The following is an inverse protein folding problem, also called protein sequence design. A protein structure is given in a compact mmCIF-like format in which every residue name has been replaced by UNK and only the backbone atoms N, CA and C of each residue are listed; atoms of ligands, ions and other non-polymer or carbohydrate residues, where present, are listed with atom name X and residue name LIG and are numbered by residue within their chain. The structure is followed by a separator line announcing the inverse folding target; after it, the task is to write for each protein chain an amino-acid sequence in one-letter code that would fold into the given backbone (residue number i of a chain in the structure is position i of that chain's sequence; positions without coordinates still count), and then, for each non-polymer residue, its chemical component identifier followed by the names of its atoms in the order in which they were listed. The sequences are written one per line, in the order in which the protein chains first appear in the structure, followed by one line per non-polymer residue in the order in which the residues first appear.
data_IF_711419251814
#
_entry.id   IF_711419251814
#
_cell.length_a   1.000
_cell.length_b   1.000
_cell.length_c   1.000
_cell.angle_alpha   90.00
_cell.angle_beta   90.00
_cell.angle_gamma   90.00
#
_symmetry.space_group_name_H-M   'P 1'
#
loop_
_entity.id
_entity.type
_entity.pdbx_description
1 polymer ?
#
# COMPACT_ATOMS: atom_id res chain seq x y z
N UNK A 1 -11.64 20.98 37.74
CA UNK A 1 -10.35 20.42 38.25
C UNK A 1 -9.59 21.52 38.71
N UNK A 2 -9.11 21.17 40.34
CA UNK A 2 -7.99 22.55 40.37
C UNK A 2 -6.58 21.52 40.52
N UNK A 3 -5.81 22.22 39.43
CA UNK A 3 -3.83 21.79 39.55
C UNK A 3 -3.77 21.45 40.56
N UNK A 4 -2.81 20.77 41.10
CA UNK A 4 -1.89 20.20 42.50
C UNK A 4 -0.64 20.92 42.30
N UNK A 5 -0.68 21.97 43.68
CA UNK A 5 0.86 22.50 43.61
C UNK A 5 1.75 21.80 43.92
N UNK A 6 1.70 20.40 44.30
CA UNK A 6 2.61 19.02 44.69
C UNK A 6 1.83 17.84 43.74
N UNK A 7 2.94 17.15 42.70
CA UNK A 7 1.94 16.18 42.13
C UNK A 7 1.77 15.20 43.83
N UNK A 8 0.69 13.92 43.43
CA UNK A 8 0.57 13.23 44.47
C UNK A 8 0.48 12.00 43.82
N UNK A 9 1.60 11.36 44.27
CA UNK A 9 2.55 9.86 43.67
C UNK A 9 1.70 8.60 44.32
N UNK A 10 0.95 8.20 42.97
CA UNK A 10 0.36 7.03 43.83
C UNK A 10 0.85 5.67 42.74
N UNK A 11 1.17 4.13 43.31
CA UNK A 11 1.99 2.99 42.88
C UNK A 11 0.90 2.50 42.27
N UNK A 12 1.06 2.02 41.43
CA UNK A 12 0.26 1.23 40.74
C UNK A 12 0.61 -0.46 40.91
N UNK A 13 -0.09 -1.48 40.34
CA UNK A 13 0.07 -2.74 40.49
C UNK A 13 1.39 -3.70 40.40
N UNK A 14 2.23 -2.65 39.11
CA UNK A 14 3.29 -3.36 38.47
C UNK A 14 4.90 -2.39 39.28
N UNK A 15 4.12 -1.95 40.59
CA UNK A 15 5.32 -1.34 41.22
C UNK A 15 5.65 0.37 40.78
N UNK A 16 5.23 0.72 39.55
CA UNK A 16 5.86 1.78 39.26
C UNK A 16 4.82 3.33 40.14
N UNK A 17 5.40 4.06 39.81
CA UNK A 17 4.64 5.36 40.78
C UNK A 17 4.40 6.46 39.66
N UNK A 18 3.26 6.81 39.66
CA UNK A 18 3.12 7.93 38.58
C UNK A 18 2.31 8.77 39.86
N UNK A 19 2.14 10.35 38.45
CA UNK A 19 2.16 11.34 39.73
C UNK A 19 0.54 11.77 39.14
N UNK A 20 -0.83 12.24 40.53
CA UNK A 20 -1.65 12.87 39.88
C UNK A 20 -1.15 14.38 39.89
N UNK A 21 -1.57 14.75 38.66
CA UNK A 21 -1.09 16.34 38.42
C UNK A 21 -2.44 17.57 38.64
N UNK A 22 -3.81 16.91 39.18
CA UNK A 22 -5.47 17.46 39.34
C UNK A 22 -5.95 16.73 40.44
N UNK A 23 -6.85 17.27 40.91
CA UNK A 23 -7.86 17.32 41.77
C UNK A 23 -8.68 17.83 41.26
N UNK A 24 -10.29 16.95 41.26
CA UNK A 24 -11.30 17.59 41.29
C UNK A 24 -12.99 16.79 41.64
N UNK A 25 -14.04 17.46 41.16
CA UNK A 25 -14.75 16.73 41.65
C UNK A 25 -15.71 16.17 40.22
N UNK A 26 -16.26 14.88 40.06
CA UNK A 26 -16.74 14.48 39.26
C UNK A 26 -18.14 13.90 39.56
N UNK A 27 -19.35 14.13 38.62
CA UNK A 27 -20.32 13.89 38.76
C UNK A 27 -20.72 12.54 37.61
N UNK A 28 -21.45 11.48 38.31
CA UNK A 28 -21.64 9.93 37.46
C UNK A 28 -23.11 9.92 37.70
N UNK A 29 -23.63 10.11 36.20
CA UNK A 29 -25.14 9.31 36.42
C UNK A 29 -25.63 7.87 36.19
N UNK A 30 -25.81 7.32 37.10
CA UNK A 30 -26.32 6.26 37.16
C UNK A 30 -27.28 5.74 36.09
N UNK A 31 -27.58 4.40 35.96
CA UNK A 31 -28.43 4.05 34.86
C UNK A 31 -29.82 3.82 35.49
N UNK A 32 -30.49 4.05 36.79
CA UNK A 32 -31.32 3.91 37.08
C UNK A 32 -32.20 5.77 37.14
N UNK A 33 -30.87 6.98 36.80
CA UNK A 33 -31.21 7.96 36.97
C UNK A 33 -30.63 8.88 38.18
N UNK A 34 -29.95 8.18 38.87
CA UNK A 34 -29.61 8.84 40.64
C UNK A 34 -27.86 9.25 39.57
N UNK A 35 -27.94 10.73 40.76
CA UNK A 35 -26.72 11.06 40.18
C UNK A 35 -25.57 11.15 41.22
N UNK A 36 -24.37 10.43 41.46
CA UNK A 36 -23.86 11.10 42.39
C UNK A 36 -22.65 11.56 42.04
N UNK A 37 -21.57 11.92 43.03
CA UNK A 37 -20.87 13.09 42.66
C UNK A 37 -19.73 12.34 43.95
N UNK A 38 -18.62 12.37 42.83
CA UNK A 38 -17.24 11.54 43.43
C UNK A 38 -16.23 12.60 43.90
N UNK A 39 -15.91 13.54 45.22
CA UNK A 39 -14.87 14.21 45.23
C UNK A 39 -13.47 13.86 45.86
N UNK A 40 -12.70 14.59 45.30
CA UNK A 40 -11.71 14.09 46.11
C UNK A 40 -10.50 13.43 44.91
N UNK A 41 -11.35 13.64 43.45
CA UNK A 41 -10.87 12.59 42.29
C UNK A 41 -9.72 12.92 42.00
N UNK A 42 -8.45 11.97 42.03
CA UNK A 42 -7.56 12.39 41.38
C UNK A 42 -7.39 12.34 39.95
N UNK A 43 -6.70 12.97 39.17
CA UNK A 43 -6.38 13.26 37.78
C UNK A 43 -5.12 12.37 37.12
N UNK A 44 -4.85 11.40 36.61
CA UNK A 44 -3.58 10.74 36.47
C UNK A 44 -3.48 10.79 35.12
N UNK A 45 -2.41 11.82 34.27
CA UNK A 45 -2.64 11.54 32.51
C UNK A 45 -2.27 9.97 31.65
N UNK A 46 -1.49 9.54 32.58
CA UNK A 46 -0.70 8.37 32.39
C UNK A 46 -1.61 7.05 32.85
N UNK A 47 -2.69 7.01 33.03
CA UNK A 47 -3.69 5.99 33.11
C UNK A 47 -4.72 5.74 32.64
N UNK A 48 -5.10 4.78 31.82
CA UNK A 48 -5.98 4.43 30.59
C UNK A 48 -7.19 3.71 31.43
N UNK A 49 -8.07 4.70 32.36
CA UNK A 49 -9.42 4.39 32.57
C UNK A 49 -9.37 4.76 34.31
N UNK A 50 -10.68 4.88 34.42
CA UNK A 50 -11.23 5.53 35.71
C UNK A 50 -10.68 4.18 36.89
N UNK A 51 -10.66 4.37 37.87
CA UNK A 51 -10.52 3.20 38.91
C UNK A 51 -11.22 4.00 39.81
N UNK A 52 -12.46 3.59 40.93
CA UNK A 52 -12.70 4.05 42.13
C UNK A 52 -12.05 3.29 43.14
N UNK A 53 -11.50 3.68 44.19
CA UNK A 53 -10.67 3.58 45.46
C UNK A 53 -11.79 3.03 46.65
N UNK A 54 -12.12 1.80 46.77
CA UNK A 54 -12.69 1.55 47.48
C UNK A 54 -12.12 1.48 49.07
N UNK A 55 -10.75 1.57 49.06
CA UNK A 55 -10.25 1.87 50.51
C UNK A 55 -10.77 3.61 50.74
N UNK A 56 -10.74 4.62 50.00
CA UNK A 56 -11.06 5.84 49.92
C UNK A 56 -12.46 6.43 50.10
N UNK A 57 -13.47 5.01 49.27
CA UNK A 57 -14.79 5.49 50.04
C UNK A 57 -15.22 4.70 51.49
N UNK A 58 -14.49 3.85 51.94
CA UNK A 58 -14.87 3.04 53.20
C UNK A 58 -14.57 3.84 54.02
N UNK A 59 -13.45 4.76 53.63
CA UNK A 59 -12.83 6.32 54.73
C UNK A 59 -14.20 7.12 55.02
N UNK A 60 -15.45 7.32 53.77
CA UNK A 60 -16.45 8.07 54.01
C UNK A 60 -17.50 7.35 54.08
N UNK A 61 -17.14 6.37 55.23
CA UNK A 61 -18.91 5.42 55.99
C UNK A 61 -19.03 4.83 55.12
N UNK A 62 -18.91 4.39 53.13
CA UNK A 62 -19.47 3.73 52.70
C UNK A 62 -19.06 1.77 52.58
N UNK A 63 -19.94 1.46 52.77
CA UNK A 63 -19.73 -0.01 52.81
C UNK A 63 -19.95 -0.58 51.28
N UNK A 64 -18.24 -1.49 51.09
CA UNK A 64 -18.63 -2.13 50.20
C UNK A 64 -19.20 -3.52 49.96
N UNK A 65 -20.20 -4.32 49.13
CA UNK A 65 -20.58 -5.26 49.83
C UNK A 65 -20.06 -6.36 47.78
N UNK A 66 -19.18 -7.78 48.15
CA UNK A 66 -18.56 -8.35 46.99
C UNK A 66 -19.95 -9.60 47.08
N UNK A 67 -20.66 -9.77 45.79
CA UNK A 67 -21.71 -11.25 45.61
C UNK A 67 -20.66 -11.29 44.25
N UNK A 68 -21.17 -12.65 43.98
CA UNK A 68 -20.98 -13.50 42.85
C UNK A 68 -20.63 -12.59 41.62
N UNK A 69 -21.85 -11.90 41.03
CA UNK A 69 -21.96 -11.39 39.88
C UNK A 69 -22.04 -9.85 39.95
N UNK A 70 -22.36 -9.17 41.45
CA UNK A 70 -22.04 -7.99 41.62
C UNK A 70 -21.67 -7.63 42.55
N UNK A 71 -21.42 -6.34 42.81
CA UNK A 71 -20.61 -5.25 43.42
C UNK A 71 -21.14 -4.23 43.97
N UNK A 72 -21.82 -3.84 45.01
CA UNK A 72 -22.89 -2.98 45.65
C UNK A 72 -21.96 -2.09 46.88
N UNK A 73 -22.05 -1.02 46.88
CA UNK A 73 -22.04 0.19 47.19
C UNK A 73 -23.05 1.13 47.92
N UNK A 74 -22.66 0.61 49.53
CA UNK A 74 -23.69 1.07 50.33
C UNK A 74 -23.43 2.38 51.32
N UNK A 75 -24.74 3.17 51.57
CA UNK A 75 -23.84 4.22 52.92
C UNK A 75 -25.39 4.27 53.58
N UNK A 76 -25.10 3.50 55.05
CA UNK A 76 -26.16 3.15 55.97
C UNK A 76 -26.96 1.74 55.25
N UNK A 77 -28.05 1.79 55.11
CA UNK A 77 -29.24 0.98 54.63
C UNK A 77 -29.28 1.14 52.98
N UNK A 78 -28.94 2.23 52.00
CA UNK A 78 -29.26 2.78 51.01
C UNK A 78 -28.28 2.19 49.95
N UNK A 79 -28.76 1.85 49.01
CA UNK A 79 -27.73 1.58 47.93
C UNK A 79 -26.92 2.85 47.50
N UNK A 80 -26.27 3.29 46.89
CA UNK A 80 -25.71 3.99 46.19
C UNK A 80 -25.18 4.21 44.89
N UNK A 81 -24.41 2.58 44.81
CA UNK A 81 -23.74 2.82 43.30
C UNK A 81 -23.55 0.92 43.55
N UNK A 82 -24.31 0.73 42.06
CA UNK A 82 -24.34 -1.15 41.29
C UNK A 82 -23.23 -1.08 40.23
N UNK A 83 -22.18 -1.63 40.61
CA UNK A 83 -21.43 -2.87 39.32
C UNK A 83 -21.53 -3.64 39.25
N UNK A 84 -21.00 -4.29 38.03
CA UNK A 84 -21.61 -5.52 37.56
C UNK A 84 -20.04 -6.58 37.52
N UNK A 85 -19.93 -7.66 37.28
CA UNK A 85 -18.61 -8.26 36.91
C UNK A 85 -19.09 -8.62 35.71
N UNK A 86 -17.66 -8.06 35.24
CA UNK A 86 -16.91 -7.72 33.65
C UNK A 86 -15.91 -9.01 33.67
N UNK A 87 -15.73 -10.47 33.56
CA UNK A 87 -14.41 -10.79 33.50
C UNK A 87 -14.30 -11.15 35.14
N UNK A 88 -12.80 -10.56 35.39
CA UNK A 88 -11.78 -10.52 36.41
C UNK A 88 -12.22 -8.99 37.11
N UNK A 89 -12.70 -8.65 36.59
CA UNK A 89 -13.05 -7.18 37.12
C UNK A 89 -14.74 -6.62 37.18
N UNK A 90 -14.49 -5.62 38.14
CA UNK A 90 -16.18 -5.01 38.37
C UNK A 90 -16.16 -3.81 38.03
N UNK A 91 -17.66 -3.56 36.93
CA UNK A 91 -17.61 -2.45 36.01
C UNK A 91 -18.94 -1.56 36.77
N UNK A 92 -18.94 -0.39 36.91
CA UNK A 92 -20.22 0.85 37.31
C UNK A 92 -20.25 1.17 35.54
N UNK A 93 -21.92 0.43 35.67
CA UNK A 93 -22.70 1.10 34.33
C UNK A 93 -23.38 2.59 34.51
N UNK A 94 -22.79 3.69 33.71
CA UNK A 94 -23.67 4.94 33.91
C UNK A 94 -24.40 5.28 32.65
N UNK A 95 -25.28 6.16 32.56
CA UNK A 95 -26.04 6.81 30.93
C UNK A 95 -25.33 7.12 30.10
N UNK A 96 -25.16 7.48 29.44
CA UNK A 96 -23.95 7.34 28.42
C UNK A 96 -22.61 6.31 28.00
N UNK A 97 -22.95 5.27 28.91
CA UNK A 97 -22.14 4.16 28.54
C UNK A 97 -22.61 3.01 27.28
N UNK A 98 -23.46 3.91 26.59
CA UNK A 98 -24.31 2.55 25.45
C UNK A 98 -23.20 3.08 24.11
N UNK A 99 -21.53 2.10 24.73
CA UNK A 99 -20.89 1.83 23.50
C UNK A 99 -19.69 0.39 24.39
N UNK A 100 -19.99 -0.91 24.38
CA UNK A 100 -19.30 -2.05 24.92
C UNK A 100 -17.70 -1.28 24.23
N UNK A 101 -17.36 -0.87 24.35
CA UNK A 101 -15.82 -0.58 23.61
C UNK A 101 -14.63 -0.73 24.97
N UNK A 102 -13.75 -1.24 25.47
CA UNK A 102 -12.64 -0.66 26.42
C UNK A 102 -12.00 0.44 26.03
N UNK A 103 -11.87 1.23 26.99
CA UNK A 103 -11.61 2.90 27.08
C UNK A 103 -11.37 3.32 25.66
N UNK A 104 -11.71 4.21 25.18
CA UNK A 104 -11.20 4.73 24.10
C UNK A 104 -10.38 6.24 24.53
N UNK A 105 -9.51 5.68 25.44
CA UNK A 105 -8.79 7.06 25.09
C UNK A 105 -8.35 7.34 23.76
N UNK A 106 -8.04 8.36 23.65
CA UNK A 106 -7.69 8.78 21.97
C UNK A 106 -6.06 7.96 22.40
N UNK A 107 -6.49 6.50 21.59
CA UNK A 107 -4.73 6.06 21.61
C UNK A 107 -4.62 6.69 20.25
N UNK A 108 -3.54 7.56 20.49
CA UNK A 108 -2.01 7.75 19.68
C UNK A 108 -1.38 6.98 18.89
N UNK A 109 -1.51 6.35 17.62
CA UNK A 109 -0.85 5.70 17.59
C UNK A 109 0.34 5.96 16.39
N UNK A 110 1.69 4.82 16.22
CA UNK A 110 2.58 5.38 15.57
C UNK A 110 1.48 4.98 14.26
N UNK A 111 2.46 6.72 13.05
CA UNK A 111 1.58 6.64 11.94
C UNK A 111 1.88 5.47 11.03
N UNK A 112 2.98 4.30 11.51
CA UNK A 112 3.19 2.87 10.98
C UNK A 112 2.48 2.05 11.00
N UNK A 113 1.72 2.04 12.36
CA UNK A 113 0.76 1.25 12.49
C UNK A 113 -0.62 1.85 12.02
N UNK A 114 -1.15 2.65 11.84
CA UNK A 114 -2.22 3.48 11.60
C UNK A 114 -2.07 3.12 9.83
N UNK A 115 -1.08 3.37 9.46
CA UNK A 115 -0.90 3.50 8.10
C UNK A 115 -0.69 2.14 7.87
N UNK A 116 -0.45 0.89 7.90
CA UNK A 116 -0.61 -0.36 7.89
C UNK A 116 -2.62 -1.40 8.18
N UNK A 117 -3.19 -0.08 9.12
CA UNK A 117 -4.34 -0.91 9.82
C UNK A 117 -5.55 -0.45 8.05
N UNK A 118 -5.21 0.99 8.34
CA UNK A 118 -5.65 1.34 7.00
C UNK A 118 -5.69 1.07 5.59
N UNK A 119 -5.10 0.20 5.56
CA UNK A 119 -4.67 -0.20 4.14
C UNK A 119 -3.75 0.72 3.76
N UNK A 120 -2.60 0.55 3.43
CA UNK A 120 -1.31 1.31 3.22
C UNK A 120 -2.12 2.55 2.46
N UNK A 121 -2.68 3.51 3.27
CA UNK A 121 -2.77 4.42 2.60
C UNK A 121 -1.90 6.00 2.84
N UNK A 122 -1.97 6.53 1.74
CA UNK A 122 -1.00 8.09 1.82
C UNK A 122 -1.18 8.76 3.16
N UNK A 123 -0.20 9.70 3.40
CA UNK A 123 -0.53 10.54 4.75
C UNK A 123 -1.68 11.90 4.01
N UNK A 124 -1.93 12.20 2.84
CA UNK A 124 -2.40 13.27 2.40
C UNK A 124 -4.12 12.53 2.49
N UNK A 125 -3.87 11.19 2.19
CA UNK A 125 -5.37 10.68 2.16
C UNK A 125 -5.59 10.47 3.46
N UNK A 126 -5.34 10.17 5.01
CA UNK A 126 -5.47 9.99 6.05
C UNK A 126 -6.06 11.42 6.67
N UNK A 127 -4.93 12.63 6.13
CA UNK A 127 -5.44 14.06 6.65
C UNK A 127 -6.65 14.26 5.88
N UNK A 128 -7.64 13.90 4.80
CA UNK A 128 -8.89 14.07 4.28
C UNK A 128 -9.80 13.67 4.76
N UNK A 129 -9.35 12.08 5.48
CA UNK A 129 -10.29 10.99 6.36
C UNK A 129 -10.62 11.94 7.14
N UNK A 130 -9.43 12.23 8.11
CA UNK A 130 -9.65 13.33 9.87
C UNK A 130 -10.47 14.39 9.51
N UNK A 131 -11.18 14.73 8.51
CA UNK A 131 -12.06 15.79 7.59
C UNK A 131 -13.43 15.42 7.38
N UNK A 132 -13.66 13.82 7.39
CA UNK A 132 -14.63 13.40 6.52
C UNK A 132 -15.49 12.80 7.27
N UNK A 133 -14.75 11.73 8.19
CA UNK A 133 -15.12 10.70 9.43
C UNK A 133 -14.80 11.23 10.30
N UNK A 134 -15.76 11.13 11.44
CA UNK A 134 -15.93 10.74 12.95
C UNK A 134 -14.92 9.57 13.13
N UNK A 135 -14.57 9.80 14.73
CA UNK A 135 -13.70 8.34 15.11
C UNK A 135 -12.33 7.90 14.24
N UNK A 136 -11.75 8.74 13.29
CA UNK A 136 -10.75 8.26 12.70
C UNK A 136 -9.69 8.45 14.22
N UNK A 137 -8.57 7.37 13.77
CA UNK A 137 -7.56 7.42 15.00
C UNK A 137 -6.22 8.30 14.88
N UNK A 138 -6.09 8.77 16.03
CA UNK A 138 -5.36 9.82 15.63
C UNK A 138 -3.60 9.36 15.95
N UNK A 139 -2.42 9.93 14.77
CA UNK A 139 -0.90 10.19 15.29
C UNK A 139 -0.55 10.43 16.42
N UNK A 140 0.72 9.37 17.00
CA UNK A 140 1.16 9.86 17.88
C UNK A 140 2.29 10.72 17.67
N UNK A 141 3.15 10.09 16.48
CA UNK A 141 4.00 11.58 15.75
C UNK A 141 3.59 11.80 15.04
N UNK A 142 4.94 12.49 14.49
CA UNK A 142 4.74 13.42 12.94
C UNK A 142 5.06 12.38 11.80
N UNK A 143 4.13 12.85 10.73
CA UNK A 143 4.67 11.45 9.55
C UNK A 143 6.15 11.44 9.64
N UNK A 144 6.86 9.94 9.73
CA UNK A 144 8.33 9.92 9.85
C UNK A 144 8.63 9.31 8.15
N UNK A 145 9.95 9.48 8.43
CA UNK A 145 10.18 9.81 6.66
C UNK A 145 10.48 7.71 6.50
N UNK A 146 9.56 7.20 7.00
CA UNK A 146 9.51 5.86 7.04
C UNK A 146 9.16 5.07 5.93
N UNK A 147 10.12 4.37 4.97
CA UNK A 147 9.31 3.89 3.92
C UNK A 147 9.13 2.58 4.21
N UNK A 148 7.41 2.39 3.77
CA UNK A 148 6.86 1.38 4.16
C UNK A 148 7.15 0.04 3.00
N UNK A 149 8.04 -0.69 3.18
CA UNK A 149 8.18 -1.73 1.97
C UNK A 149 7.43 -2.23 1.34
N UNK A 150 6.24 -2.73 1.80
CA UNK A 150 4.97 -3.13 1.42
C UNK A 150 4.41 -2.06 0.42
N UNK A 151 4.29 -0.83 0.67
CA UNK A 151 4.01 0.03 -0.32
C UNK A 151 5.09 0.63 -1.36
N UNK A 152 6.41 0.01 -1.33
CA UNK A 152 7.42 0.22 -2.17
C UNK A 152 7.02 -1.07 -3.29
N UNK A 153 7.11 -2.09 -2.95
CA UNK A 153 6.71 -3.42 -3.78
C UNK A 153 5.82 -3.36 -3.99
N UNK A 154 4.60 -2.62 -3.68
CA UNK A 154 3.01 -2.84 -4.48
C UNK A 154 2.88 -1.80 -5.20
N UNK A 155 3.48 -0.52 -4.90
CA UNK A 155 3.05 1.18 -5.88
C UNK A 155 4.91 0.96 -6.03
N UNK A 156 5.29 1.16 -6.49
CA UNK A 156 6.96 1.32 -7.21
C UNK A 156 6.55 1.27 -8.68
N UNK A 157 6.51 2.31 -8.94
CA UNK A 157 6.40 2.45 -10.49
C UNK A 157 7.74 2.80 -11.41
N UNK A 158 8.03 2.04 -12.10
CA UNK A 158 9.40 2.45 -12.85
C UNK A 158 9.14 3.65 -13.08
N UNK A 159 10.43 4.22 -13.16
CA UNK A 159 10.61 5.93 -13.39
C UNK A 159 10.17 5.62 -14.90
N UNK A 160 9.24 6.81 -14.85
CA UNK A 160 9.11 7.16 -16.58
C UNK A 160 10.68 7.44 -17.33
N UNK A 161 10.75 6.03 -18.75
CA UNK A 161 11.74 6.16 -18.84
C UNK A 161 11.97 7.93 -19.15
N UNK A 162 13.25 8.01 -18.97
CA UNK A 162 13.79 9.28 -19.90
C UNK A 162 13.48 9.80 -20.85
N UNK A 163 12.35 10.56 -21.42
CA UNK A 163 12.59 10.57 -23.17
C UNK A 163 13.86 11.74 -23.40
N UNK A 164 15.15 11.76 -22.96
CA UNK A 164 16.10 12.35 -23.35
C UNK A 164 16.74 11.63 -24.78
N UNK A 165 16.01 12.18 -25.52
CA UNK A 165 16.28 12.30 -27.19
C UNK A 165 17.87 11.68 -27.67
N UNK A 166 18.58 11.67 -26.43
CA UNK A 166 19.96 11.92 -26.26
C UNK A 166 21.26 10.39 -26.56
N UNK A 167 19.92 9.28 -26.96
CA UNK A 167 20.66 7.83 -27.24
C UNK A 167 19.48 7.59 -28.26
N UNK A 168 18.33 8.09 -29.00
CA UNK A 168 17.65 7.51 -30.06
C UNK A 168 18.35 8.14 -31.03
N UNK A 169 19.99 7.13 -31.92
CA UNK A 169 19.83 7.41 -32.84
C UNK A 169 19.17 6.72 -33.99
N UNK A 170 18.33 7.71 -34.62
CA UNK A 170 17.71 7.68 -35.61
C UNK A 170 18.35 7.45 -36.80
N UNK A 171 18.21 6.27 -37.51
CA UNK A 171 18.80 5.69 -38.45
C UNK A 171 19.54 6.70 -39.56
N UNK A 172 20.19 6.83 -40.18
CA UNK A 172 20.89 8.31 -41.15
C UNK A 172 20.46 7.97 -42.25
N UNK A 173 19.45 6.85 -42.62
CA UNK A 173 19.28 6.51 -44.23
C UNK A 173 18.25 5.28 -44.28
N UNK A 174 17.73 5.17 -45.08
CA UNK A 174 16.95 4.09 -45.22
C UNK A 174 18.19 2.38 -45.56
N UNK A 175 17.82 1.49 -44.80
CA UNK A 175 17.88 0.58 -44.52
C UNK A 175 19.08 0.08 -43.71
N UNK A 176 19.74 1.47 -42.82
CA UNK A 176 20.24 1.52 -41.55
C UNK A 176 19.99 0.24 -40.75
N UNK A 177 18.60 0.47 -40.15
CA UNK A 177 18.52 -0.32 -39.03
C UNK A 177 17.07 -0.71 -39.64
N UNK A 178 16.66 -1.84 -39.33
CA UNK A 178 15.52 -2.78 -39.35
C UNK A 178 14.70 -3.41 -37.99
N UNK A 179 13.32 -2.92 -38.01
CA UNK A 179 13.38 -3.30 -36.85
C UNK A 179 12.13 -4.93 -37.31
N UNK A 180 11.67 -5.91 -36.47
CA UNK A 180 11.16 -6.78 -36.64
C UNK A 180 10.98 -7.46 -35.25
N UNK A 181 9.60 -7.76 -35.80
CA UNK A 181 9.02 -8.29 -34.70
C UNK A 181 7.70 -9.44 -35.52
N UNK A 182 7.69 -10.92 -34.27
CA UNK A 182 6.93 -11.60 -34.90
C UNK A 182 5.15 -11.84 -33.78
N UNK A 183 4.03 -11.73 -34.56
CA UNK A 183 2.75 -11.67 -34.22
C UNK A 183 2.58 -13.02 -34.30
N UNK A 184 1.45 -13.46 -33.22
CA UNK A 184 1.07 -14.89 -33.22
C UNK A 184 1.12 -16.23 -32.41
N UNK A 185 0.33 -16.93 -32.21
CA UNK A 185 -0.61 -17.43 -32.93
C UNK A 185 -2.36 -16.83 -33.23
N UNK A 186 -2.84 -16.28 -34.17
CA UNK A 186 -3.56 -15.93 -34.01
C UNK A 186 -4.56 -16.51 -34.26
N UNK A 187 -5.89 -16.34 -33.81
CA UNK A 187 -7.19 -16.98 -33.73
C UNK A 187 -7.70 -17.34 -35.07
N UNK A 188 -7.51 -16.55 -35.84
CA UNK A 188 -8.16 -16.46 -37.53
C UNK A 188 -7.51 -16.83 -37.81
N UNK A 189 -7.03 -18.28 -38.87
CA UNK A 189 -6.40 -18.45 -40.05
C UNK A 189 -6.67 -17.67 -41.20
N UNK A 190 -5.53 -16.98 -42.22
CA UNK A 190 -5.92 -16.75 -43.35
C UNK A 190 -5.82 -17.64 -44.22
N UNK A 191 -6.56 -17.08 -45.54
CA UNK A 191 -7.24 -17.92 -46.54
C UNK A 191 -6.18 -18.52 -46.93
N UNK A 192 -4.94 -19.02 -46.57
CA UNK A 192 -3.33 -19.18 -47.01
C UNK A 192 -3.17 -20.66 -46.27
N UNK A 193 -4.07 -20.00 -44.65
CA UNK A 193 -3.84 -21.33 -43.73
C UNK A 193 -2.71 -20.41 -42.64
N UNK A 194 -2.16 -19.51 -42.83
CA UNK A 194 -1.12 -18.78 -41.98
C UNK A 194 -1.77 -18.17 -40.59
N UNK A 195 -1.07 -18.80 -39.57
CA UNK A 195 -1.33 -18.00 -38.33
C UNK A 195 -0.76 -17.00 -37.49
N UNK A 196 0.76 -16.86 -37.90
CA UNK A 196 1.61 -16.03 -37.59
C UNK A 196 2.03 -15.13 -38.76
N UNK A 197 2.46 -13.38 -38.33
CA UNK A 197 2.99 -12.70 -39.11
C UNK A 197 4.51 -11.75 -38.56
N UNK A 198 5.30 -11.42 -39.51
CA UNK A 198 6.36 -10.93 -39.43
C UNK A 198 6.39 -9.80 -39.49
N UNK A 199 6.90 -8.84 -39.05
CA UNK A 199 6.61 -7.32 -39.98
C UNK A 199 8.52 -7.04 -40.07
N UNK A 200 8.67 -6.01 -41.05
CA UNK A 200 10.20 -5.48 -41.31
C UNK A 200 9.99 -3.81 -41.09
N UNK A 201 10.43 -3.19 -40.27
CA UNK A 201 10.32 -1.88 -40.41
C UNK A 201 11.15 -1.02 -40.49
N UNK A 202 11.44 -0.54 -41.60
CA UNK A 202 12.86 0.20 -42.03
C UNK A 202 12.67 1.85 -41.03
N UNK A 203 13.66 1.98 -40.00
CA UNK A 203 13.92 3.09 -39.28
C UNK A 203 13.65 4.35 -39.81
N UNK A 204 14.46 4.79 -41.28
CA UNK A 204 14.46 5.75 -41.16
C UNK A 204 13.23 6.72 -42.76
N UNK A 205 12.69 5.35 -43.36
CA UNK A 205 11.26 5.65 -44.11
C UNK A 205 10.26 5.31 -43.78
N UNK A 206 10.27 4.32 -42.25
CA UNK A 206 9.02 3.78 -41.65
C UNK A 206 8.30 2.96 -42.81
N UNK A 207 8.75 2.51 -43.57
CA UNK A 207 8.13 1.56 -44.44
C UNK A 207 8.07 -0.05 -43.90
N UNK A 208 6.98 -0.23 -43.64
CA UNK A 208 6.81 -1.78 -43.53
C UNK A 208 6.39 -2.80 -44.25
N UNK A 209 6.58 -3.55 -44.15
CA UNK A 209 6.68 -5.11 -45.04
C UNK A 209 5.79 -6.13 -43.77
N UNK A 210 5.34 -6.75 -44.70
CA UNK A 210 4.78 -8.17 -43.52
C UNK A 210 5.01 -9.35 -44.28
N UNK A 211 4.77 -10.01 -43.80
CA UNK A 211 4.66 -11.82 -44.52
C UNK A 211 4.51 -12.58 -43.35
N UNK A 212 3.54 -13.05 -43.75
CA UNK A 212 2.17 -14.45 -43.48
C UNK A 212 3.14 -15.44 -43.48
N UNK A 213 2.93 -16.06 -42.33
CA UNK A 213 3.42 -17.44 -41.58
C UNK A 213 2.72 -18.70 -41.36
N UNK A 214 2.76 -19.86 -42.10
CA UNK A 214 2.41 -21.00 -41.12
C UNK A 214 3.60 -21.57 -39.92
N UNK A 215 4.70 -20.97 -39.70
CA UNK A 215 5.40 -21.34 -38.47
C UNK A 215 6.19 -20.24 -38.31
N UNK A 216 6.86 -19.57 -37.14
CA UNK A 216 7.67 -19.13 -36.66
C UNK A 216 9.35 -19.59 -37.44
N UNK A 217 9.57 -20.17 -37.38
CA UNK A 217 10.80 -20.68 -38.18
C UNK A 217 10.86 -20.36 -39.69
N UNK A 218 9.79 -19.81 -39.89
CA UNK A 218 9.83 -19.04 -41.81
C UNK A 218 10.17 -17.80 -41.65
N UNK A 219 10.61 -17.26 -40.36
CA UNK A 219 11.06 -16.00 -40.07
C UNK A 219 12.55 -15.81 -41.17
N UNK A 220 13.34 -16.77 -41.27
CA UNK A 220 14.46 -16.29 -42.09
C UNK A 220 14.48 -16.37 -43.17
N UNK A 221 13.31 -17.35 -44.07
CA UNK A 221 13.49 -17.36 -45.44
C UNK A 221 12.29 -16.12 -45.75
N UNK A 222 11.11 -15.59 -44.83
CA UNK A 222 11.16 -14.35 -45.28
C UNK A 222 12.13 -12.67 -45.25
N UNK A 223 13.30 -13.18 -44.25
CA UNK A 223 14.01 -11.95 -44.26
C UNK A 223 14.61 -12.09 -45.19
N UNK A 224 15.04 -13.01 -45.78
CA UNK A 224 16.10 -13.54 -46.84
C UNK A 224 15.32 -12.78 -48.42
N UNK A 225 13.83 -13.22 -48.36
CA UNK A 225 12.94 -12.40 -49.32
C UNK A 225 12.62 -10.58 -48.83
N UNK A 226 12.90 -10.24 -48.34
CA UNK A 226 12.59 -8.93 -47.84
C UNK A 226 13.54 -7.94 -48.26
N UNK A 227 14.82 -8.99 -47.99
CA UNK A 227 16.54 -8.32 -48.13
C UNK A 227 16.56 -8.18 -49.18
N UNK A 228 16.04 -9.30 -50.10
CA UNK A 228 16.75 -9.44 -51.57
C UNK A 228 15.94 -8.02 -52.24
N UNK A 229 14.20 -7.66 -52.11
CA UNK A 229 13.73 -6.63 -52.84
C UNK A 229 13.98 -5.31 -52.24
N UNK A 230 14.21 -5.24 -50.80
CA UNK A 230 14.54 -3.78 -50.20
C UNK A 230 16.03 -3.37 -51.06
N UNK A 231 16.95 -4.07 -50.80
CA UNK A 231 18.65 -3.86 -51.53
C UNK A 231 18.31 -3.33 -52.62
N UNK A 232 17.08 -4.48 -54.10
CA UNK A 232 17.50 -4.48 -55.15
C UNK A 232 16.88 -2.85 -54.92
N UNK A 233 15.59 -2.64 -54.47
CA UNK A 233 14.79 -1.37 -54.82
C UNK A 233 15.52 -0.33 -54.30
N UNK A 234 16.43 -0.29 -53.51
CA UNK A 234 17.36 1.40 -52.99
C UNK A 234 18.60 1.32 -53.22
N UNK A 235 19.10 -0.42 -53.90
CA UNK A 235 20.63 0.02 -54.22
C UNK A 235 21.39 -0.26 -53.15
N UNK A 236 20.66 0.51 -51.86
CA UNK A 236 21.68 0.35 -49.99
C UNK A 236 21.32 -1.23 -49.50
N UNK A 237 22.31 -1.32 -49.01
CA UNK A 237 22.15 -2.78 -47.71
C UNK A 237 21.45 -2.50 -46.55
N UNK A 238 20.97 -3.80 -45.94
CA UNK A 238 20.67 -3.50 -44.62
C UNK A 238 21.97 -3.75 -43.68
N UNK A 239 21.85 -2.51 -42.78
CA UNK A 239 23.55 -2.98 -41.90
C UNK A 239 22.96 -3.36 -40.90
N UNK A 240 21.92 -3.48 -40.17
CA UNK A 240 21.25 -3.89 -38.68
C UNK A 240 20.31 -3.82 -38.62
N UNK A 241 19.05 -5.46 -37.91
CA UNK A 241 18.77 -6.19 -37.55
C UNK A 241 18.33 -6.18 -36.15
N UNK A 242 16.93 -5.17 -35.46
CA UNK A 242 16.85 -5.26 -34.10
C UNK A 242 15.56 -6.11 -33.73
N UNK A 243 15.54 -7.32 -33.01
CA UNK A 243 14.33 -7.90 -32.87
C UNK A 243 13.96 -8.41 -31.32
N UNK A 244 13.25 -9.17 -31.04
CA UNK A 244 13.04 -9.90 -29.46
C UNK A 244 14.17 -10.73 -29.46
N UNK A 245 14.27 -11.14 -28.17
CA UNK A 245 14.86 -12.58 -27.81
C UNK A 245 14.18 -13.47 -28.15
N UNK A 246 13.15 -13.60 -29.45
CA UNK A 246 11.89 -14.62 -29.92
C UNK A 246 13.78 -15.56 -30.70
N UNK A 247 13.21 -17.12 -30.46
CA UNK A 247 13.35 -18.41 -30.62
C UNK A 247 13.81 -18.22 -32.45
N UNK A 248 13.39 -18.12 -33.50
CA UNK A 248 13.25 -17.45 -34.72
C UNK A 248 14.36 -16.54 -34.91
N UNK A 249 14.71 -15.75 -34.01
CA UNK A 249 15.61 -14.87 -34.61
C UNK A 249 16.76 -15.17 -33.95
N UNK A 250 17.21 -15.88 -32.47
CA UNK A 250 18.59 -16.59 -32.01
C UNK A 250 19.06 -17.65 -32.61
N UNK A 251 18.38 -18.78 -32.87
CA UNK A 251 18.49 -19.90 -33.38
C UNK A 251 19.94 -19.29 -34.44
N UNK A 252 20.73 -20.59 -34.64
CA UNK A 252 21.67 -20.78 -35.11
C UNK A 252 21.97 -20.60 -36.44
N UNK A 253 20.83 -20.95 -37.57
CA UNK A 253 20.81 -20.69 -38.90
C UNK A 253 21.03 -18.94 -39.40
N UNK A 254 19.78 -18.56 -38.78
CA UNK A 254 19.35 -16.85 -38.79
C UNK A 254 21.05 -15.92 -38.07
N UNK A 255 21.61 -16.14 -37.43
CA UNK A 255 22.66 -15.92 -36.88
C UNK A 255 23.72 -16.29 -37.63
N UNK A 256 24.32 -17.23 -38.41
CA UNK A 256 24.73 -17.61 -39.49
C UNK A 256 24.59 -16.58 -40.99
N UNK A 257 23.32 -16.56 -41.01
CA UNK A 257 23.16 -16.10 -42.20
C UNK A 257 23.10 -14.46 -41.77
N UNK A 258 22.85 -13.71 -41.08
CA UNK A 258 23.30 -12.76 -40.68
C UNK A 258 24.44 -12.12 -40.55
N UNK A 259 25.55 -13.22 -39.63
CA UNK A 259 27.28 -13.09 -40.06
C UNK A 259 27.96 -13.02 -41.47
N UNK A 260 27.16 -13.89 -42.21
CA UNK A 260 27.28 -14.07 -43.35
C UNK A 260 27.06 -12.81 -44.48
N UNK A 261 26.06 -11.83 -44.30
CA UNK A 261 25.98 -11.16 -45.17
C UNK A 261 26.36 -9.54 -44.10
N UNK A 262 27.06 -9.70 -43.21
CA UNK A 262 27.56 -9.16 -42.47
C UNK A 262 26.87 -7.69 -41.92
N UNK A 263 25.33 -8.36 -41.85
CA UNK A 263 24.11 -7.56 -40.89
C UNK A 263 24.41 -7.73 -39.35
N UNK A 264 24.55 -6.74 -38.55
CA UNK A 264 24.56 -6.72 -37.09
C UNK A 264 23.20 -6.83 -36.72
N UNK A 265 22.93 -8.12 -35.41
CA UNK A 265 21.91 -8.10 -35.29
C UNK A 265 21.91 -7.49 -33.50
N UNK A 266 20.63 -6.50 -33.35
CA UNK A 266 20.65 -6.27 -31.91
C UNK A 266 19.58 -6.63 -31.24
N UNK A 267 19.20 -6.93 -30.59
CA UNK A 267 18.49 -7.74 -29.31
C UNK A 267 18.14 -6.88 -27.92
N UNK A 268 16.32 -7.17 -28.28
CA UNK A 268 16.16 -5.79 -27.09
C UNK A 268 16.17 -6.57 -25.68
N UNK A 269 15.87 -5.93 -24.66
CA UNK A 269 16.20 -6.17 -23.40
C UNK A 269 14.66 -7.16 -23.18
N UNK A 270 15.05 -8.30 -22.54
CA UNK A 270 13.38 -8.90 -22.54
C UNK A 270 12.83 -8.45 -20.85
N UNK A 271 11.13 -8.87 -21.77
CA UNK A 271 10.43 -8.29 -21.00
C UNK A 271 9.85 -6.91 -20.85
N UNK A 272 11.04 -5.90 -21.55
CA UNK A 272 10.59 -4.62 -21.63
C UNK A 272 9.43 -3.86 -22.78
N UNK A 273 8.35 -4.37 -23.22
CA UNK A 273 7.68 -3.77 -24.40
C UNK A 273 7.82 -2.41 -24.90
N UNK A 274 8.04 -1.48 -23.76
CA UNK A 274 8.38 -0.20 -23.84
C UNK A 274 9.35 0.24 -24.90
N UNK A 275 10.51 -0.63 -24.73
CA UNK A 275 11.13 -0.37 -26.11
C UNK A 275 11.08 -0.95 -27.19
N UNK A 276 10.45 -1.44 -27.40
CA UNK A 276 9.59 -1.36 -29.31
C UNK A 276 8.55 -0.75 -29.29
N UNK A 277 8.20 0.34 -28.28
CA UNK A 277 7.01 1.11 -28.93
C UNK A 277 7.52 2.55 -30.21
N UNK A 278 8.08 1.93 -31.16
CA UNK A 278 8.31 2.83 -31.96
C UNK A 278 7.21 2.24 -33.29
N UNK A 279 6.28 1.56 -32.77
CA UNK A 279 4.91 1.50 -33.49
C UNK A 279 3.63 2.65 -33.16
N UNK A 280 3.89 3.23 -32.39
CA UNK A 280 2.65 4.15 -31.25
C UNK A 280 2.91 5.63 -31.79
N UNK A 281 3.26 5.95 -33.07
CA UNK A 281 2.92 7.51 -33.05
C UNK A 281 2.81 7.43 -34.48
#
# INVERSE_FOLDING_TARGET
MKELKTPVRITIADGKKIDAVAMGTVGLKLMDGTSVTLSDVLYIPEVEGSLISVAKLAEKDIVAQFSKDKFVFRYGDATVMEAMRCGNVYKLKIVGDEVCHAATASHKEPWAVLHARLGNIPFKRYEQLLTMADEVPRIADAPSNHVCTGCCMGKMREDNFSHSPEKTVKSAGVLDLIHSDVMGPMQTKTPGGCTYAVTFIDDFSRHVTVYFMKKKAQVLEKFKMFKADMESDTGRKIKRIRSDNGGEYTGRLFKEYLSKQGIRHEKTVPYMPSRMDWLSG
#
